data_IF_433829455782
#
_entry.id   IF_433829455782
#
_cell.length_a   1.000
_cell.length_b   1.000
_cell.length_c   1.000
_cell.angle_alpha   90.00
_cell.angle_beta   90.00
_cell.angle_gamma   90.00
#
_symmetry.space_group_name_H-M   'P 1'
#
loop_
_entity.id
_entity.type
_entity.pdbx_description
1 polymer ?
#
# COMPACT_ATOMS: atom_id res chain seq x y z
N UNK A 1 0.65 6.82 -15.42
CA UNK A 1 0.42 6.46 -14.41
C UNK A 1 -0.07 6.78 -12.88
N UNK A 2 -0.83 6.76 -12.40
CA UNK A 2 -1.46 7.19 -11.12
C UNK A 2 -1.98 6.07 -10.34
N UNK A 3 -1.32 6.37 -8.74
CA UNK A 3 -2.02 5.71 -7.72
C UNK A 3 -2.46 6.85 -7.17
N UNK A 4 -3.76 6.31 -6.86
CA UNK A 4 -4.50 7.42 -6.30
C UNK A 4 -5.38 7.14 -5.21
N UNK A 5 -5.74 6.11 -4.66
CA UNK A 5 -5.74 5.85 -2.88
C UNK A 5 -4.92 4.51 -2.48
N UNK A 6 -4.43 4.65 -1.42
CA UNK A 6 -3.33 3.80 -0.90
C UNK A 6 -4.39 3.42 1.09
N UNK A 7 -4.35 2.47 1.51
CA UNK A 7 -3.67 2.24 2.72
C UNK A 7 -3.26 1.01 3.79
N UNK A 8 -2.58 1.08 4.68
CA UNK A 8 -2.19 0.19 5.80
C UNK A 8 -3.16 -0.37 6.46
N UNK A 9 -3.15 -1.34 7.07
CA UNK A 9 -4.08 -2.29 7.83
C UNK A 9 -3.52 -3.30 8.69
N UNK A 10 -3.85 -3.48 9.65
CA UNK A 10 -3.85 -4.79 10.67
C UNK A 10 -5.00 -5.98 10.34
N UNK A 11 -5.05 -6.78 10.04
CA UNK A 11 -6.63 -7.20 9.58
C UNK A 11 -7.14 -6.33 9.04
N UNK A 12 -8.84 -6.00 9.11
CA UNK A 12 -9.26 -5.51 8.75
C UNK A 12 -9.92 -4.01 9.58
N UNK A 13 -8.58 -3.90 10.42
CA UNK A 13 -8.12 -2.40 10.90
C UNK A 13 -7.50 -1.75 10.18
N UNK A 14 -8.13 -0.18 9.36
CA UNK A 14 -7.12 0.51 8.86
C UNK A 14 -6.44 1.42 9.70
N UNK A 15 -5.30 1.79 9.55
CA UNK A 15 -4.29 2.30 10.30
C UNK A 15 -4.23 3.88 9.85
N UNK A 16 -4.18 3.50 8.49
CA UNK A 16 -3.48 5.15 7.84
C UNK A 16 -4.12 5.05 6.37
N UNK A 17 -5.10 6.01 5.82
CA UNK A 17 -5.09 6.04 4.44
C UNK A 17 -5.09 7.24 3.80
N UNK A 18 -4.56 7.77 2.71
CA UNK A 18 -4.96 8.06 1.99
C UNK A 18 -5.70 8.25 0.36
N UNK A 19 -5.99 9.43 0.40
CA UNK A 19 -6.64 9.21 -1.04
C UNK A 19 -6.20 10.87 -1.63
N UNK A 20 -5.95 10.78 -2.95
CA UNK A 20 -5.30 11.32 -4.18
C UNK A 20 -6.95 12.28 -4.82
N UNK A 21 -7.59 11.72 -4.73
CA UNK A 21 -8.62 12.31 -5.33
C UNK A 21 -10.10 11.98 -4.94
N UNK A 22 -10.97 12.19 -5.24
CA UNK A 22 -12.44 11.80 -4.79
C UNK A 22 -13.05 10.51 -5.59
N UNK A 23 -12.83 9.00 -5.04
CA UNK A 23 -13.32 8.14 -5.25
C UNK A 23 -13.88 7.08 -4.66
N UNK A 24 -14.49 5.47 -4.87
CA UNK A 24 -15.03 4.79 -3.98
C UNK A 24 -13.74 3.91 -3.43
N UNK A 25 -12.59 4.36 -3.87
CA UNK A 25 -11.73 3.25 -3.51
C UNK A 25 -11.25 2.90 -2.21
N UNK A 26 -11.66 3.81 -0.97
CA UNK A 26 -11.80 3.39 0.07
C UNK A 26 -12.74 2.47 0.42
N UNK A 27 -14.13 2.36 -0.05
CA UNK A 27 -14.99 1.34 0.08
C UNK A 27 -14.55 0.49 -0.80
N UNK A 28 -13.82 -0.18 -1.56
CA UNK A 28 -13.49 -1.49 -2.23
C UNK A 28 -12.71 -1.74 -1.30
N UNK A 29 -11.77 -0.65 -1.22
CA UNK A 29 -10.54 -1.66 -0.50
C UNK A 29 -10.89 -2.10 0.83
N UNK A 30 -11.92 -1.62 1.86
CA UNK A 30 -12.55 -2.56 2.95
C UNK A 30 -13.41 -4.06 2.69
N UNK A 31 -14.45 -3.85 1.47
CA UNK A 31 -13.86 -4.93 0.85
C UNK A 31 -13.42 -6.46 0.13
N UNK A 32 -12.46 -5.90 0.03
CA UNK A 32 -10.85 -6.26 -0.38
C UNK A 32 -10.60 -7.08 0.92
N UNK A 33 -10.35 -5.93 1.98
CA UNK A 33 -9.33 -6.37 3.06
C UNK A 33 -10.24 -7.82 4.30
N UNK A 34 -11.58 -7.53 4.02
CA UNK A 34 -12.35 -8.73 4.40
C UNK A 34 -12.57 -9.72 3.74
N UNK A 35 -12.18 -9.95 2.58
CA UNK A 35 -11.61 -10.90 1.54
C UNK A 35 -10.68 -11.80 1.34
N UNK A 36 -9.60 -10.81 2.36
CA UNK A 36 -8.57 -11.14 1.83
C UNK A 36 -8.26 -13.06 2.75
N UNK A 37 -7.95 -13.98 2.45
CA UNK A 37 -7.74 -15.53 3.34
C UNK A 37 -6.75 -15.61 4.05
N UNK A 38 -6.67 -16.10 5.22
CA UNK A 38 -5.41 -16.49 5.91
C UNK A 38 -5.11 -15.29 6.49
N UNK A 39 -3.58 -15.53 7.03
CA UNK A 39 -2.58 -14.82 7.56
C UNK A 39 -1.32 -14.99 7.11
N UNK A 40 -1.25 -15.68 6.11
CA UNK A 40 0.24 -15.88 5.25
C UNK A 40 0.70 -14.52 4.63
N UNK A 41 2.15 -14.13 3.99
CA UNK A 41 2.36 -13.54 3.16
C UNK A 41 1.84 -13.74 2.06
N UNK A 42 1.51 -12.57 1.09
CA UNK A 42 0.98 -12.71 -0.52
C UNK A 42 0.77 -11.37 -0.80
N UNK A 43 1.24 -11.74 -2.33
CA UNK A 43 1.48 -10.33 -3.20
C UNK A 43 -0.20 -10.23 -4.54
N UNK A 44 -1.40 -9.90 -4.20
CA UNK A 44 -2.58 -10.27 -4.86
C UNK A 44 -3.14 -9.31 -5.67
N UNK A 45 -3.95 -8.52 -6.90
CA UNK A 45 -4.04 -7.72 -7.18
C UNK A 45 -5.44 -8.10 -8.05
N UNK A 46 -6.08 -7.13 -7.31
CA UNK A 46 -7.96 -7.36 -8.12
C UNK A 46 -8.04 -6.45 -9.26
N UNK A 47 -8.28 -6.46 -10.11
CA UNK A 47 -9.49 -5.66 -11.01
C UNK A 47 -10.80 -5.18 -10.72
N UNK A 48 -10.94 -3.89 -10.63
CA UNK A 48 -12.42 -3.57 -10.52
C UNK A 48 -12.69 -2.07 -11.75
N UNK A 49 -13.15 -2.50 -13.03
CA UNK A 49 -13.22 -1.93 -14.21
C UNK A 49 -12.13 -1.52 -14.27
N UNK A 50 -11.46 0.11 -14.60
CA UNK A 50 -10.26 0.71 -14.64
C UNK A 50 -9.49 0.87 -14.12
N UNK A 51 -9.66 0.29 -12.88
CA UNK A 51 -8.96 0.41 -11.69
C UNK A 51 -8.23 -1.11 -11.48
N UNK A 52 -6.83 -1.29 -10.57
CA UNK A 52 -6.29 -2.31 -9.89
C UNK A 52 -6.10 -1.93 -8.78
N UNK A 53 -6.53 -2.79 -7.63
CA UNK A 53 -6.19 -2.77 -6.30
C UNK A 53 -5.21 -3.37 -6.23
N UNK A 54 -3.53 -3.19 -6.02
CA UNK A 54 -2.43 -4.12 -5.79
C UNK A 54 -2.06 -4.23 -4.21
N UNK A 55 -2.24 -5.49 -3.56
CA UNK A 55 -2.31 -5.91 -2.42
C UNK A 55 -1.20 -6.79 -1.85
N UNK A 56 -0.44 -6.47 -1.06
CA UNK A 56 0.70 -7.00 -0.01
C UNK A 56 0.57 -7.31 0.94
N UNK A 57 0.59 -8.60 2.03
CA UNK A 57 0.80 -8.61 2.74
C UNK A 57 2.25 -8.63 3.76
N UNK A 58 2.78 -8.56 4.73
CA UNK A 58 3.66 -8.94 4.96
C UNK A 58 3.98 -8.98 6.22
N UNK A 59 4.02 -9.94 7.12
CA UNK A 59 3.71 -9.91 9.09
C UNK A 59 2.88 -9.51 9.47
N UNK A 60 1.41 -10.11 8.76
CA UNK A 60 0.33 -9.46 9.46
C UNK A 60 -0.29 -8.07 9.22
N UNK A 61 0.73 -6.84 8.53
CA UNK A 61 0.44 -6.01 8.28
C UNK A 61 -0.03 -6.10 6.58
N UNK A 62 -1.23 -5.15 6.33
CA UNK A 62 -1.82 -5.63 4.73
C UNK A 62 -1.59 -4.29 4.11
N UNK A 63 -0.58 -3.58 3.11
CA UNK A 63 -0.37 -2.35 2.05
C UNK A 63 -1.45 -2.68 1.22
N UNK A 64 -2.35 -1.78 0.55
CA UNK A 64 -3.10 -1.66 -0.47
C UNK A 64 -3.11 -0.18 -1.18
N UNK A 65 -3.04 -0.24 -2.86
CA UNK A 65 -3.00 0.50 -3.09
C UNK A 65 -3.88 0.58 -4.88
N UNK A 66 -4.61 1.36 -4.66
CA UNK A 66 -5.49 1.66 -6.27
C UNK A 66 -4.64 2.46 -7.07
N UNK A 67 -4.80 1.87 -8.52
CA UNK A 67 -3.89 2.74 -9.29
C UNK A 67 -4.79 1.80 -10.71
N UNK A 68 -4.46 3.21 -11.36
CA UNK A 68 -5.06 2.63 -13.30
C UNK A 68 -4.13 1.32 -13.63
N UNK A 69 -5.14 1.02 -14.46
CA UNK A 69 -4.49 -0.08 -14.99
C UNK A 69 -3.19 -0.39 -15.85
N UNK A 70 -3.17 0.90 -16.72
CA UNK A 70 -1.76 1.53 -17.24
C UNK A 70 -0.79 1.37 -16.69
N UNK A 71 -0.61 0.98 -15.15
CA UNK A 71 -0.09 0.91 -13.92
C UNK A 71 1.08 -0.02 -14.05
N UNK A 72 0.29 -1.57 -14.52
CA UNK A 72 1.11 -2.67 -14.54
C UNK A 72 1.42 -3.17 -13.09
N UNK A 73 1.94 -4.05 -12.34
CA UNK A 73 2.49 -4.24 -11.73
C UNK A 73 3.45 -3.81 -10.62
N UNK A 74 4.92 -3.70 -11.65
CA UNK A 74 6.46 -3.51 -10.95
C UNK A 74 6.34 -2.11 -10.03
N UNK A 75 5.57 -1.13 -10.68
CA UNK A 75 5.96 -0.19 -9.56
C UNK A 75 4.70 0.16 -8.98
N UNK A 76 3.48 -0.20 -8.43
CA UNK A 76 2.55 -0.33 -7.47
C UNK A 76 3.13 -1.46 -6.74
N UNK A 77 3.51 -2.63 -6.93
CA UNK A 77 4.66 -3.46 -5.95
C UNK A 77 5.63 -3.10 -5.11
N UNK A 78 6.26 -2.35 -5.89
CA UNK A 78 7.59 -1.57 -5.44
C UNK A 78 6.91 -0.59 -4.65
N UNK A 79 6.25 0.20 -4.45
CA UNK A 79 5.08 1.57 -3.98
C UNK A 79 5.08 0.85 -2.45
N UNK A 80 4.47 -0.59 -2.73
CA UNK A 80 3.71 -1.25 -1.48
C UNK A 80 5.15 -1.65 -0.68
N UNK A 81 5.70 -2.10 -1.20
CA UNK A 81 7.23 -1.97 -0.38
C UNK A 81 7.73 -1.46 0.57
N UNK A 82 7.52 -0.02 0.05
CA UNK A 82 8.28 0.95 0.27
C UNK A 82 7.63 1.35 1.77
N UNK A 83 6.22 1.62 1.59
CA UNK A 83 5.02 1.53 2.72
C UNK A 83 5.29 1.16 3.35
N UNK A 84 5.34 -0.35 3.61
CA UNK A 84 5.82 -1.16 4.42
C UNK A 84 6.69 -1.23 5.32
N UNK A 85 7.95 -1.16 4.67
CA UNK A 85 9.19 -0.45 5.21
C UNK A 85 9.11 0.81 6.07
N UNK A 86 8.93 1.56 5.35
CA UNK A 86 8.66 3.00 6.09
C UNK A 86 7.58 2.74 7.53
N UNK A 87 6.58 2.16 7.00
CA UNK A 87 5.57 2.28 8.39
C UNK A 87 6.31 1.07 10.04
N UNK A 88 7.27 -0.18 9.45
CA UNK A 88 7.70 -0.83 9.93
C UNK A 88 8.27 -0.18 11.02
N UNK A 89 8.93 0.24 10.14
CA UNK A 89 10.39 1.44 10.80
C UNK A 89 9.79 2.04 11.83
N UNK A 90 8.92 2.99 11.30
CA UNK A 90 8.16 4.13 11.84
C UNK A 90 7.54 4.22 13.72
N UNK A 91 6.84 2.30 13.36
CA UNK A 91 5.55 2.67 14.30
C UNK A 91 6.31 0.91 15.19
N UNK A 92 6.89 0.13 14.16
CA UNK A 92 7.13 -1.25 15.21
C UNK A 92 6.29 -2.60 15.30
N UNK A 93 6.48 -2.44 16.80
CA UNK A 93 5.12 -2.92 17.31
C UNK A 93 4.19 -2.25 17.95
N UNK A 94 4.44 -0.84 18.04
CA UNK A 94 3.10 0.07 18.30
C UNK A 94 1.42 -0.53 17.33
N UNK A 95 2.39 -1.14 16.31
CA UNK A 95 1.11 -1.49 15.43
C UNK A 95 0.11 -2.56 16.04
N UNK A 96 0.99 -3.08 17.06
CA UNK A 96 0.11 -4.39 17.67
C UNK A 96 -1.53 -4.41 18.65
N UNK A 97 -1.52 -2.83 18.86
CA UNK A 97 -2.62 -2.31 19.41
C UNK A 97 -3.13 -1.18 19.54
N UNK A 98 -2.44 -0.44 17.93
CA UNK A 98 -3.01 0.55 17.42
C UNK A 98 -4.98 0.69 17.05
N UNK A 99 -5.36 1.45 17.15
CA UNK A 99 -6.60 1.49 17.10
C UNK A 99 -7.41 2.13 15.62
N UNK A 100 -8.17 2.03 14.90
CA UNK A 100 -8.37 2.22 13.52
C UNK A 100 -7.82 3.62 13.56
N UNK A 101 -7.33 4.24 12.27
CA UNK A 101 -6.67 5.92 12.37
C UNK A 101 -5.52 6.30 13.22
N UNK A 102 -5.16 5.22 14.03
CA UNK A 102 -4.39 5.40 14.79
C UNK A 102 -3.15 6.13 14.58
N UNK A 103 -2.75 6.29 13.31
CA UNK A 103 -1.67 6.04 12.71
C UNK A 103 -1.48 7.56 11.55
N UNK A 104 -2.48 7.69 11.75
CA UNK A 104 -3.33 8.60 9.98
C UNK A 104 -2.76 10.07 10.36
N UNK A 105 -2.79 10.52 11.11
CA UNK A 105 -2.40 11.97 11.16
C UNK A 105 -1.16 12.49 10.80
N UNK A 106 0.06 11.37 11.09
CA UNK A 106 1.06 11.71 10.52
C UNK A 106 1.48 10.78 9.01
N UNK A 107 0.96 9.63 9.42
CA UNK A 107 1.25 8.50 8.02
C UNK A 107 0.66 9.07 6.27
N UNK A 108 -0.32 10.02 7.04
CA UNK A 108 -1.25 10.40 5.27
C UNK A 108 -0.45 11.20 4.48
N UNK A 109 0.64 11.80 4.91
CA UNK A 109 1.62 12.24 4.49
C UNK A 109 2.74 11.70 4.14
N UNK A 110 3.31 10.93 4.72
CA UNK A 110 4.14 9.60 3.68
C UNK A 110 3.53 9.14 2.87
N UNK A 111 2.22 8.80 2.30
CA UNK A 111 1.44 7.57 1.80
C UNK A 111 0.92 9.16 0.69
N UNK A 112 0.58 10.36 0.85
CA UNK A 112 0.49 11.04 0.50
C UNK A 112 2.28 11.45 -0.77
N UNK A 113 2.69 11.66 -0.25
CA UNK A 113 4.61 11.92 -0.70
C UNK A 113 4.92 10.72 -1.41
N UNK A 114 4.81 9.35 -1.22
CA UNK A 114 5.17 8.78 -2.08
C UNK A 114 4.34 7.93 -3.10
N UNK A 115 2.92 8.43 -3.20
CA UNK A 115 1.72 8.19 -4.01
C UNK A 115 2.58 9.18 -4.72
N UNK A 116 2.78 10.23 -5.04
CA UNK A 116 3.13 11.35 -5.79
C UNK A 116 4.49 11.05 -6.64
N UNK A 117 5.98 10.74 -5.66
CA UNK A 117 6.84 10.06 -6.45
C UNK A 117 6.64 9.13 -7.67
N UNK A 118 6.14 7.95 -6.91
CA UNK A 118 5.63 6.93 -7.94
C UNK A 118 4.68 6.80 -8.76
N UNK A 119 4.02 7.35 -8.76
CA UNK A 119 3.49 8.47 -10.11
C UNK A 119 3.74 9.17 -10.77
N UNK A 120 5.03 9.94 -10.86
CA UNK A 120 5.19 10.49 -11.66
C UNK A 120 6.54 10.07 -12.24
N UNK A 121 7.58 9.19 -11.60
CA UNK A 121 8.96 8.74 -12.33
C UNK A 121 8.46 6.99 -12.33
N UNK A 122 8.54 6.97 -13.82
CA UNK A 122 8.77 5.48 -14.06
C UNK A 122 10.25 4.49 -13.03
N UNK A 123 10.77 5.09 -13.10
CA UNK A 123 12.12 4.64 -12.34
C UNK A 123 12.47 4.67 -11.24
N UNK A 124 11.27 4.79 -10.37
CA UNK A 124 10.88 5.65 -8.84
C UNK A 124 11.55 4.01 -8.10
N UNK A 125 11.48 2.46 -8.57
CA UNK A 125 11.78 1.41 -7.70
C UNK A 125 13.40 1.15 -8.11
N UNK A 126 14.12 2.08 -8.93
CA UNK A 126 15.62 1.54 -9.02
C UNK A 126 16.20 1.19 -8.21
N UNK A 127 15.97 2.34 -6.99
CA UNK A 127 17.38 2.04 -5.26
C UNK A 127 16.71 0.60 -5.03
N UNK A 128 15.02 0.39 -5.10
CA UNK A 128 14.74 -1.11 -4.43
C UNK A 128 15.10 -2.37 -5.15
N UNK A 129 15.32 -2.26 -6.53
CA UNK A 129 15.77 -3.10 -7.12
C UNK A 129 17.08 -3.30 -7.08
N UNK A 130 17.83 -2.47 -6.80
CA UNK A 130 19.93 -2.40 -6.55
C UNK A 130 19.95 -2.85 -5.26
N UNK A 131 19.37 -2.64 -4.18
CA UNK A 131 19.05 -3.30 -2.93
C UNK A 131 18.35 -4.65 -3.02
N UNK A 132 17.72 -5.17 -3.74
CA UNK A 132 17.51 -6.81 -3.85
C UNK A 132 18.35 -7.37 -4.51
N UNK A 133 18.81 -6.57 -5.44
CA UNK A 133 20.39 -7.94 -6.01
C UNK A 133 21.66 -7.68 -4.79
N UNK A 134 21.89 -7.05 -4.42
CA UNK A 134 22.76 -6.76 -3.53
C UNK A 134 22.53 -8.15 -2.19
N UNK A 135 21.25 -8.53 -2.11
CA UNK A 135 21.07 -9.47 -0.93
C UNK A 135 20.66 -10.93 -1.31
N UNK A 136 21.39 -11.33 -2.42
CA UNK A 136 21.29 -12.14 -2.93
C UNK A 136 23.16 -12.59 -3.18
#
# INVERSE_FOLDING_TARGET
>A
MTILYTLVARGSVVLAEFSATSTNGSTIARQILDKIPGKNDMNVSYSQDRYIFHVKRTDGLTVLCMADDVAGRRIPFSFLEDIHQRFVRTYGRAVLSAQAYGMNDEFSRVLSQQMEYYSNDPNADRMNRLKGEMSQ
#
